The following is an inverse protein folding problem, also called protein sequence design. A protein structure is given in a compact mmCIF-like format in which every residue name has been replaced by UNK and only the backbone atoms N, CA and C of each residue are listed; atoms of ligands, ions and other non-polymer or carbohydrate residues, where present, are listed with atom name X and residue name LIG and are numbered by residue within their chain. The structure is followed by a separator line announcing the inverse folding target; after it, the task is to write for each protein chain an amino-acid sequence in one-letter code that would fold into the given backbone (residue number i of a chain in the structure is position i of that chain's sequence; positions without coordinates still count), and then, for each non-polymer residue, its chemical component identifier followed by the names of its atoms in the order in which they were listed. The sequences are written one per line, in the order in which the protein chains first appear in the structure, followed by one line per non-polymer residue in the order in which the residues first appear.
data_IF_117971082073
#
_entry.id   IF_117971082073
#
_cell.length_a   1.000
_cell.length_b   1.000
_cell.length_c   1.000
_cell.angle_alpha   90.00
_cell.angle_beta   90.00
_cell.angle_gamma   90.00
#
_symmetry.space_group_name_H-M   'P 1'
#
loop_
_entity.id
_entity.type
_entity.pdbx_description
1 polymer ?
#
# COMPACT_ATOMS: atom_id res chain seq x y z
N UNK A 1 3.45 13.80 -15.29
CA UNK A 1 3.13 14.29 -16.25
C UNK A 1 1.62 13.48 -15.64
N UNK A 2 -0.03 14.40 -15.94
CA UNK A 2 -0.75 14.26 -15.61
C UNK A 2 -1.39 13.41 -16.79
N UNK A 3 -1.75 11.72 -16.23
CA UNK A 3 -1.80 10.92 -16.93
C UNK A 3 -3.07 10.51 -17.55
N UNK A 4 -4.26 11.40 -16.19
CA UNK A 4 -5.96 11.35 -16.43
C UNK A 4 -6.29 13.16 -16.70
N UNK A 5 -7.01 12.68 -17.99
CA UNK A 5 -7.43 14.79 -18.62
C UNK A 5 -8.08 15.38 -17.83
N UNK A 6 -8.28 16.35 -17.50
CA UNK A 6 -9.34 17.15 -17.03
C UNK A 6 -11.02 17.11 -17.24
N UNK A 7 -11.11 16.83 -18.59
CA UNK A 7 -12.31 16.84 -19.27
C UNK A 7 -12.91 15.62 -19.18
N UNK A 8 -12.08 14.44 -18.68
CA UNK A 8 -11.90 12.84 -18.97
C UNK A 8 -12.68 12.61 -17.13
N UNK A 9 -12.28 13.40 -16.20
CA UNK A 9 -12.56 13.23 -14.86
C UNK A 9 -13.92 13.80 -14.15
N UNK A 10 -14.00 15.41 -15.42
CA UNK A 10 -15.32 16.07 -14.82
C UNK A 10 -16.39 14.97 -15.53
N UNK A 11 -16.40 14.45 -16.91
CA UNK A 11 -16.95 13.46 -17.23
C UNK A 11 -17.55 12.24 -16.35
N UNK A 12 -16.34 11.91 -15.64
CA UNK A 12 -16.47 10.29 -14.94
C UNK A 12 -17.06 10.96 -13.43
N UNK A 13 -16.45 12.01 -12.98
CA UNK A 13 -17.73 12.70 -12.10
C UNK A 13 -19.01 12.90 -11.86
N UNK A 14 -19.39 13.49 -13.17
CA UNK A 14 -21.00 13.75 -13.44
C UNK A 14 -21.51 12.54 -14.08
N UNK A 15 -20.79 11.16 -14.54
CA UNK A 15 -21.43 9.83 -14.79
C UNK A 15 -21.72 9.16 -13.65
N UNK A 16 -20.30 9.48 -12.64
CA UNK A 16 -20.79 8.31 -11.33
C UNK A 16 -20.40 8.59 -10.13
N UNK A 17 -21.08 10.11 -10.39
CA UNK A 17 -21.43 11.01 -8.83
C UNK A 17 -19.68 11.00 -7.98
N UNK A 18 -19.57 12.31 -7.48
CA UNK A 18 -18.78 12.52 -6.25
C UNK A 18 -19.03 12.10 -4.59
N UNK A 19 -17.87 11.69 -4.10
CA UNK A 19 -16.52 11.46 -4.46
C UNK A 19 -16.34 10.63 -5.59
N UNK A 20 -15.31 10.30 -5.97
CA UNK A 20 -15.01 9.36 -7.34
C UNK A 20 -13.65 9.03 -7.16
N UNK A 21 -13.29 8.26 -6.98
CA UNK A 21 -11.39 7.23 -6.74
C UNK A 21 -12.04 6.82 -8.29
N UNK A 22 -10.47 7.42 -9.08
CA UNK A 22 -10.21 7.50 -10.70
C UNK A 22 -8.75 6.45 -10.54
N UNK A 23 -8.35 5.51 -11.52
CA UNK A 23 -7.16 4.74 -11.39
C UNK A 23 -6.72 4.78 -13.01
N UNK A 24 -5.40 4.83 -13.59
CA UNK A 24 -4.67 4.99 -14.55
C UNK A 24 -4.17 3.33 -14.34
N UNK A 25 -5.22 2.49 -15.03
CA UNK A 25 -3.91 0.95 -15.21
C UNK A 25 -2.43 0.75 -16.21
N UNK A 26 -2.29 1.97 -17.49
CA UNK A 26 -1.37 2.17 -17.74
C UNK A 26 -0.29 2.62 -16.63
N UNK A 27 -0.39 3.45 -16.17
CA UNK A 27 1.08 3.80 -15.30
C UNK A 27 1.05 2.90 -14.10
N UNK A 28 -0.13 1.77 -13.77
CA UNK A 28 0.16 0.13 -12.59
C UNK A 28 1.13 -0.14 -13.06
N UNK A 29 1.09 -0.73 -14.79
CA UNK A 29 1.76 -1.49 -15.61
C UNK A 29 2.91 -1.06 -15.75
N UNK A 30 3.09 -0.08 -16.17
CA UNK A 30 4.41 0.56 -16.29
C UNK A 30 5.32 0.56 -14.76
N UNK A 31 4.88 0.77 -13.39
CA UNK A 31 5.37 0.50 -12.20
C UNK A 31 5.60 -0.96 -12.40
N UNK A 32 4.84 -1.61 -12.33
CA UNK A 32 5.49 -3.37 -12.63
C UNK A 32 6.51 -3.45 -12.81
N UNK A 33 6.72 -2.98 -14.55
CA UNK A 33 7.71 -3.40 -15.91
C UNK A 33 9.46 -2.57 -14.77
N UNK A 34 8.74 -1.74 -14.43
CA UNK A 34 9.95 -0.67 -13.77
C UNK A 34 10.25 -1.63 -12.78
N UNK A 35 10.15 -2.48 -12.30
CA UNK A 35 10.83 -3.36 -11.30
C UNK A 35 11.31 -4.56 -11.49
N UNK A 36 11.13 -4.84 -13.15
CA UNK A 36 11.19 -6.26 -13.55
C UNK A 36 12.67 -6.65 -14.13
N UNK A 37 13.84 -6.30 -13.26
CA UNK A 37 15.16 -6.54 -12.95
C UNK A 37 14.87 -7.54 -11.23
N UNK A 38 13.76 -7.65 -10.39
CA UNK A 38 13.86 -8.17 -9.27
C UNK A 38 12.87 -9.72 -10.07
N UNK A 39 13.04 -10.42 -9.70
CA UNK A 39 12.31 -12.16 -9.59
C UNK A 39 11.18 -12.12 -9.44
N UNK A 40 10.37 -11.70 -8.57
CA UNK A 40 9.27 -11.30 -8.08
C UNK A 40 8.83 -10.06 -7.79
N UNK A 41 7.98 -9.36 -8.16
CA UNK A 41 7.18 -7.93 -7.79
C UNK A 41 6.18 -8.53 -6.82
N UNK A 42 6.06 -8.29 -5.56
CA UNK A 42 4.58 -8.56 -4.79
C UNK A 42 4.30 -7.55 -4.36
N UNK A 43 2.63 -7.38 -4.66
CA UNK A 43 2.05 -6.18 -4.41
C UNK A 43 1.82 -6.37 -3.27
N UNK A 44 2.04 -5.13 -2.33
CA UNK A 44 1.20 -4.76 -1.13
C UNK A 44 0.01 -4.57 -0.75
N UNK A 45 -1.10 -5.64 -1.25
CA UNK A 45 -2.31 -5.17 -1.90
C UNK A 45 -3.33 -3.93 -0.78
N UNK A 46 -2.80 -3.92 0.58
CA UNK A 46 -3.03 -2.96 1.74
C UNK A 46 -3.16 -1.73 1.05
N UNK A 47 -2.03 -1.86 0.26
CA UNK A 47 -2.34 -0.19 -0.61
C UNK A 47 -3.22 0.23 -1.95
N UNK A 48 -3.89 -0.72 -1.97
CA UNK A 48 -4.93 -0.25 -3.24
C UNK A 48 -5.69 -2.00 -3.24
N UNK A 49 -6.99 -2.36 -2.67
CA UNK A 49 -7.46 -3.97 -2.56
C UNK A 49 -8.44 -3.94 -3.64
N UNK A 50 -9.29 -3.15 -4.57
CA UNK A 50 -9.57 -3.42 -5.39
C UNK A 50 -9.74 -4.83 -6.35
N UNK A 51 -10.71 -5.53 -6.52
CA UNK A 51 -10.19 -6.90 -6.92
C UNK A 51 -10.05 -6.58 -8.55
N UNK A 52 -10.57 -5.76 -9.70
CA UNK A 52 -9.73 -5.36 -10.51
C UNK A 52 -8.29 -5.22 -10.88
N UNK A 53 -7.81 -4.20 -9.69
CA UNK A 53 -6.75 -3.74 -9.82
C UNK A 53 -5.49 -4.84 -9.28
N UNK A 54 -6.46 -5.63 -8.57
CA UNK A 54 -5.24 -7.29 -8.45
C UNK A 54 -5.71 -8.06 -9.50
N UNK A 55 -6.59 -8.19 -10.26
CA UNK A 55 -6.07 -8.57 -11.33
C UNK A 55 -5.97 -8.40 -12.35
N UNK A 56 -5.44 -6.92 -12.54
CA UNK A 56 -5.12 -6.27 -13.47
C UNK A 56 -3.06 -6.03 -13.49
N UNK A 57 -2.74 -6.48 -12.11
CA UNK A 57 -1.52 -6.35 -11.52
C UNK A 57 -1.01 -8.19 -11.72
N UNK A 58 -2.06 -9.21 -11.46
CA UNK A 58 -1.68 -10.10 -11.60
C UNK A 58 -1.43 -10.37 -13.03
N UNK A 59 -2.15 -9.75 -13.98
CA UNK A 59 -2.07 -9.56 -15.96
C UNK A 59 -0.80 -9.46 -16.34
N UNK A 60 -0.29 -8.59 -15.19
CA UNK A 60 0.95 -7.64 -15.31
C UNK A 60 2.72 -8.56 -14.68
N UNK A 61 1.88 -9.38 -14.47
CA UNK A 61 3.02 -10.73 -13.91
C UNK A 61 3.36 -10.50 -12.24
N UNK A 62 2.55 -9.41 -11.42
CA UNK A 62 3.10 -9.36 -10.11
C UNK A 62 2.62 -10.06 -9.45
N UNK A 63 2.86 -11.16 -8.49
CA UNK A 63 2.45 -11.51 -7.47
C UNK A 63 1.69 -10.54 -6.27
N UNK A 64 1.37 -10.80 -5.16
CA UNK A 64 0.71 -10.53 -3.85
C UNK A 64 0.87 -11.05 -3.20
N UNK A 65 1.14 -9.68 -2.04
CA UNK A 65 0.73 -10.04 -0.27
C UNK A 65 -0.28 -9.60 0.09
N UNK A 66 -0.81 -10.56 1.16
CA UNK A 66 -2.06 -10.51 2.37
C UNK A 66 -1.62 -10.10 3.31
N UNK A 67 -2.09 -9.70 4.15
CA UNK A 67 -1.72 -9.29 5.61
C UNK A 67 -3.07 -9.49 6.29
N UNK A 68 -4.26 -10.06 5.88
CA UNK A 68 -5.30 -10.55 6.68
C UNK A 68 -6.45 -11.60 6.06
N UNK A 69 -7.35 -12.16 6.73
CA UNK A 69 -7.91 -13.24 5.99
C UNK A 69 -8.85 -12.45 4.80
N UNK A 70 -9.62 -11.65 4.90
CA UNK A 70 -10.17 -10.65 4.11
C UNK A 70 -9.58 -10.49 2.58
N UNK A 71 -7.92 -10.14 3.01
CA UNK A 71 -7.37 -9.73 1.76
C UNK A 71 -6.53 -11.09 1.01
N UNK A 72 -6.47 -12.41 1.76
CA UNK A 72 -6.26 -13.70 0.91
C UNK A 72 -7.46 -14.11 0.16
N UNK A 73 -8.68 -13.80 1.16
CA UNK A 73 -9.79 -14.28 0.01
C UNK A 73 -9.58 -13.16 -1.27
N UNK A 74 -9.43 -11.66 -1.35
CA UNK A 74 -9.17 -11.06 -2.31
C UNK A 74 -8.81 -11.61 -3.50
N UNK A 75 -6.91 -11.50 -2.83
CA UNK A 75 -6.28 -12.26 -3.95
C UNK A 75 -6.36 -13.83 -4.49
N UNK A 76 -7.46 -14.61 -4.02
CA UNK A 76 -7.75 -16.30 -4.28
C UNK A 76 -9.14 -15.45 -5.06
N UNK A 77 -9.96 -14.75 -5.22
CA UNK A 77 -11.02 -14.39 -6.07
C UNK A 77 -10.25 -13.23 -7.22
N UNK A 78 -9.43 -12.83 -6.54
CA UNK A 78 -8.43 -11.64 -8.13
C UNK A 78 -7.91 -13.28 -8.95
N UNK A 79 -7.89 -14.24 -8.52
CA UNK A 79 -7.12 -15.78 -9.25
C UNK A 79 -6.17 -15.84 -8.96
N UNK A 80 -5.11 -15.38 -7.65
CA UNK A 80 -4.27 -15.81 -7.19
C UNK A 80 -4.17 -16.78 -6.85
N UNK A 81 -3.11 -17.88 -6.95
CA UNK A 81 -2.82 -18.94 -6.04
C UNK A 81 -1.49 -19.24 -5.10
N UNK A 82 -1.39 -20.11 -4.28
CA UNK A 82 -0.43 -20.55 -3.68
C UNK A 82 1.01 -20.97 -4.41
N UNK A 83 0.34 -21.76 -5.42
CA UNK A 83 1.67 -21.81 -6.35
C UNK A 83 1.29 -21.38 -7.82
N UNK A 84 2.74 -20.86 -8.71
CA UNK A 84 2.42 -20.42 -9.99
C UNK A 84 3.14 -21.51 -10.42
N UNK A 85 2.95 -21.49 -12.44
CA UNK A 85 3.12 -22.35 -12.85
C UNK A 85 5.04 -22.54 -12.73
N UNK A 86 5.56 -21.31 -12.60
CA UNK A 86 6.67 -21.13 -12.07
C UNK A 86 7.58 -21.63 -10.97
N UNK A 87 6.45 -22.19 -10.25
CA UNK A 87 6.81 -22.91 -8.99
C UNK A 87 6.89 -21.56 -8.13
N UNK A 88 6.92 -20.22 -7.78
CA UNK A 88 6.92 -19.42 -6.85
C UNK A 88 5.58 -19.13 -6.35
N UNK A 89 5.74 -18.35 -4.93
CA UNK A 89 4.26 -18.66 -4.48
C UNK A 89 3.31 -17.35 -5.15
N UNK A 90 2.15 -17.40 -5.75
CA UNK A 90 1.26 -16.23 -6.61
C UNK A 90 0.63 -15.32 -5.39
N UNK A 91 0.78 -15.59 -4.03
CA UNK A 91 0.12 -15.37 -2.91
C UNK A 91 0.64 -15.82 -1.74
N UNK A 92 1.39 -14.67 -0.88
CA UNK A 92 2.02 -14.82 0.35
C UNK A 92 0.97 -14.12 1.70
N UNK A 93 1.07 -15.18 2.73
CA UNK A 93 0.14 -14.58 3.60
C UNK A 93 1.39 -13.66 4.88
N UNK A 94 1.48 -12.36 4.84
CA UNK A 94 2.68 -11.86 5.97
C UNK A 94 1.60 -11.37 7.00
N UNK A 95 2.10 -11.63 8.58
CA UNK A 95 1.62 -11.13 9.73
C UNK A 95 2.35 -11.69 10.48
N UNK A 96 1.66 -10.34 12.08
CA UNK A 96 2.87 -10.56 13.19
C UNK A 96 2.05 -11.50 13.98
N UNK A 97 0.86 -11.73 13.56
CA UNK A 97 -0.37 -12.65 14.67
C UNK A 97 -1.19 -13.48 13.99
N UNK A 98 -1.49 -14.72 13.87
CA UNK A 98 -2.44 -15.07 12.86
C UNK A 98 -4.06 -14.97 14.51
N UNK A 99 -5.43 -15.05 13.23
CA UNK A 99 -6.54 -15.19 14.25
C UNK A 99 -6.45 -16.62 13.93
N UNK A 100 -7.50 -17.69 14.45
CA UNK A 100 -7.59 -19.23 14.21
C UNK A 100 -8.31 -19.13 12.89
N UNK A 101 -9.22 -18.44 12.34
CA UNK A 101 -9.99 -18.52 10.76
C UNK A 101 -8.99 -18.73 10.08
N UNK A 102 -7.93 -17.45 10.01
CA UNK A 102 -7.14 -17.10 9.35
C UNK A 102 -5.70 -18.07 9.23
N UNK A 103 -5.16 -18.85 10.13
CA UNK A 103 -4.36 -19.90 10.29
C UNK A 103 -4.73 -21.11 9.59
N UNK A 104 -6.44 -21.44 9.98
CA UNK A 104 -7.20 -22.45 9.16
C UNK A 104 -7.40 -22.53 7.76
N UNK A 105 -6.80 -21.30 7.60
CA UNK A 105 -7.15 -21.34 5.91
C UNK A 105 -5.95 -21.13 5.23
N UNK A 106 -4.54 -20.36 5.91
CA UNK A 106 -4.08 -20.35 4.80
C UNK A 106 -3.23 -22.30 4.82
N UNK A 107 -3.48 -22.58 5.64
CA UNK A 107 -3.28 -24.61 6.05
C UNK A 107 -4.00 -24.94 4.66
N UNK A 108 -5.80 -24.94 4.90
CA UNK A 108 -6.52 -25.23 3.89
C UNK A 108 -6.02 -25.17 2.23
N UNK A 109 -5.73 -23.49 1.93
CA UNK A 109 -5.05 -23.36 0.91
C UNK A 109 -3.87 -23.39 0.84
N UNK A 110 -2.87 -23.90 1.66
CA UNK A 110 -1.11 -24.50 0.82
C UNK A 110 -0.80 -23.04 0.96
N UNK A 111 -0.92 -21.30 1.44
CA UNK A 111 -0.51 -20.32 1.19
C UNK A 111 0.94 -19.76 2.50
N UNK A 112 2.43 -20.40 1.72
CA UNK A 112 3.23 -19.57 2.37
C UNK A 112 2.71 -18.70 3.26
N UNK A 113 3.52 -18.77 4.34
CA UNK A 113 3.50 -17.70 5.40
C UNK A 113 4.36 -16.73 5.82
N UNK A 114 4.52 -15.66 5.89
CA UNK A 114 5.60 -15.43 6.25
C UNK A 114 5.52 -14.60 7.52
N UNK A 115 6.58 -15.18 8.24
CA UNK A 115 5.96 -15.50 10.13
C UNK A 115 6.76 -13.87 10.59
N UNK A 116 5.82 -13.20 10.97
CA UNK A 116 6.45 -11.93 12.05
C UNK A 116 6.93 -12.34 13.60
N UNK A 117 6.78 -13.58 14.27
CA UNK A 117 6.80 -14.19 15.76
C UNK A 117 6.52 -15.65 15.78
N UNK A 118 7.53 -15.45 17.05
CA UNK A 118 7.87 -16.97 17.43
C UNK A 118 6.24 -17.88 17.73
N UNK A 119 6.02 -17.61 18.04
CA UNK A 119 4.55 -17.77 18.43
C UNK A 119 3.73 -18.08 17.02
N UNK A 120 3.69 -17.49 16.06
CA UNK A 120 3.15 -18.19 14.44
C UNK A 120 3.80 -19.19 14.19
N UNK A 121 5.54 -19.71 14.66
CA UNK A 121 5.67 -20.69 14.08
C UNK A 121 5.57 -22.02 14.75
N UNK A 122 4.90 -21.70 15.98
CA UNK A 122 4.40 -22.69 17.10
C UNK A 122 2.85 -23.11 16.92
N UNK A 123 2.35 -22.01 16.33
CA UNK A 123 0.64 -22.48 15.96
C UNK A 123 0.97 -22.73 14.30
N UNK A 124 1.60 -22.35 13.67
CA UNK A 124 1.79 -23.13 11.89
C UNK A 124 2.42 -24.01 12.19
N UNK A 125 3.55 -24.42 12.86
CA UNK A 125 4.07 -25.57 12.63
C UNK A 125 3.45 -27.17 13.40
N UNK A 126 2.42 -26.81 14.61
CA UNK A 126 1.85 -27.76 14.87
C UNK A 126 0.66 -28.48 14.48
N UNK A 127 0.09 -27.28 13.41
CA UNK A 127 -0.80 -28.04 12.52
C UNK A 127 -0.96 -27.93 11.26
N UNK A 128 0.11 -27.43 10.74
CA UNK A 128 0.57 -28.13 9.33
C UNK A 128 2.06 -28.01 9.57
N UNK A 129 2.92 -28.98 9.59
CA UNK A 129 4.25 -29.79 9.86
C UNK A 129 4.73 -29.84 8.52
N UNK A 130 5.54 -29.25 8.17
CA UNK A 130 6.11 -29.16 6.84
C UNK A 130 5.90 -27.65 5.86
N UNK A 131 4.66 -26.93 6.43
CA UNK A 131 4.38 -25.88 5.69
C UNK A 131 5.48 -24.92 5.25
N UNK A 132 5.13 -24.09 3.99
CA UNK A 132 6.38 -22.96 3.96
C UNK A 132 6.30 -22.03 4.42
N UNK A 133 7.34 -21.48 4.57
CA UNK A 133 7.48 -20.42 5.75
C UNK A 133 8.66 -19.39 5.13
N UNK A 134 8.36 -17.94 5.54
CA UNK A 134 9.42 -16.96 5.61
C UNK A 134 9.47 -16.67 6.72
N UNK A 135 10.60 -15.94 6.85
CA UNK A 135 11.13 -15.44 8.43
C UNK A 135 11.17 -13.85 8.04
N UNK A 136 9.82 -13.14 8.61
CA UNK A 136 10.55 -11.61 8.62
C UNK A 136 11.18 -11.39 9.84
N UNK A 137 11.84 -10.68 9.52
CA UNK A 137 12.95 -10.45 10.33
C UNK A 137 12.70 -8.74 10.76
N UNK A 138 13.26 -7.86 12.08
CA UNK A 138 13.41 -7.07 12.97
C UNK A 138 14.90 -6.86 12.77
N UNK A 139 15.66 -6.13 11.87
CA UNK A 139 17.03 -6.04 12.30
C UNK A 139 17.66 -5.17 13.29
N UNK A 140 16.56 -4.84 14.29
CA UNK A 140 17.29 -4.27 15.48
C UNK A 140 17.18 -2.27 15.04
N UNK A 141 16.61 -2.04 13.84
CA UNK A 141 16.50 -0.40 13.44
C UNK A 141 15.32 -0.39 12.84
N UNK A 142 14.65 0.61 12.11
CA UNK A 142 13.78 1.14 11.19
C UNK A 142 13.89 2.36 10.39
N UNK A 143 13.07 2.56 9.84
CA UNK A 143 12.92 3.80 9.00
C UNK A 143 11.40 4.27 8.71
N UNK A 144 11.35 5.95 9.01
CA UNK A 144 9.95 5.90 8.81
C UNK A 144 9.89 7.52 8.81
N UNK A 145 8.66 8.16 8.09
CA UNK A 145 8.36 9.93 8.03
C UNK A 145 8.22 10.53 9.22
N UNK A 146 7.86 9.20 10.02
CA UNK A 146 7.09 9.30 11.62
C UNK A 146 6.78 8.58 12.61
N UNK A 147 7.29 8.20 13.77
CA UNK A 147 7.50 7.33 14.71
C UNK A 147 6.17 6.40 14.94
N UNK A 148 5.10 6.82 14.06
CA UNK A 148 3.37 5.96 13.14
C UNK A 148 4.18 4.90 12.38
N UNK A 149 5.00 5.51 11.80
CA UNK A 149 5.04 4.65 10.59
C UNK A 149 7.05 3.94 10.30
N UNK A 150 7.43 4.37 11.65
CA UNK A 150 8.82 3.37 12.03
C UNK A 150 8.34 1.60 11.83
N UNK A 151 8.59 0.94 10.97
CA UNK A 151 8.47 -0.40 10.84
C UNK A 151 9.49 -1.50 10.85
N UNK A 152 10.63 -0.69 12.02
CA UNK A 152 11.99 -2.00 12.59
C UNK A 152 12.17 -1.37 13.58
N UNK A 153 13.01 -1.72 14.40
CA UNK A 153 13.45 -1.30 16.05
C UNK A 153 12.94 -1.50 17.25
N UNK A 154 13.69 -1.51 18.42
CA UNK A 154 12.37 -1.80 19.50
C UNK A 154 10.88 -1.06 19.89
N UNK A 155 10.57 -0.36 18.98
CA UNK A 155 9.59 0.23 19.15
C UNK A 155 8.58 -0.03 18.01
N UNK A 156 9.05 -1.09 17.28
CA UNK A 156 8.41 -2.05 16.12
C UNK A 156 7.91 -2.73 16.84
N UNK A 157 6.21 -3.49 16.69
CA UNK A 157 5.73 -4.24 17.15
C UNK A 157 6.15 -5.67 15.38
N UNK A 158 6.86 -5.01 14.87
CA UNK A 158 7.04 -6.31 13.38
C UNK A 158 8.42 -6.96 13.30
N UNK A 159 7.87 -8.35 13.11
CA UNK A 159 9.06 -9.15 12.43
C UNK A 159 9.44 -10.00 14.28
N UNK A 160 9.96 -10.48 13.24
CA UNK A 160 11.04 -11.34 14.67
C UNK A 160 12.36 -11.03 14.70
N UNK A 161 12.42 -10.36 16.01
CA UNK A 161 13.66 -9.71 16.37
C UNK A 161 14.78 -10.24 16.04
N UNK A 162 16.00 -10.18 15.53
CA UNK A 162 17.40 -10.37 14.93
C UNK A 162 17.73 -11.45 15.67
N UNK A 163 17.95 -11.11 17.30
CA UNK A 163 18.12 -12.23 18.08
C UNK A 163 18.00 -13.65 17.89
N UNK A 164 16.58 -13.40 18.23
CA UNK A 164 15.96 -14.40 18.15
C UNK A 164 15.72 -15.65 16.61
N UNK A 165 16.52 -15.34 16.06
CA UNK A 165 16.97 -15.66 14.72
C UNK A 165 16.92 -17.46 14.92
N UNK A 166 18.17 -17.94 15.82
CA UNK A 166 18.42 -19.11 16.13
C UNK A 166 17.23 -19.91 16.77
N UNK A 167 16.04 -19.17 17.19
CA UNK A 167 15.00 -19.91 17.85
C UNK A 167 14.38 -20.04 16.88
N UNK A 168 13.87 -19.19 15.88
CA UNK A 168 13.03 -19.35 15.03
C UNK A 168 13.17 -20.78 14.12
N UNK A 169 14.77 -21.03 13.80
CA UNK A 169 15.29 -21.94 13.12
C UNK A 169 15.41 -23.12 13.76
N UNK A 170 15.18 -23.50 15.33
CA UNK A 170 14.50 -24.31 15.95
C UNK A 170 13.40 -25.04 15.97
N UNK A 171 12.50 -24.19 15.56
CA UNK A 171 10.95 -24.03 15.53
C UNK A 171 10.75 -24.90 14.28
N UNK A 172 11.98 -24.16 13.12
CA UNK A 172 11.98 -24.21 11.61
C UNK A 172 12.00 -25.95 11.34
N UNK A 173 12.86 -26.41 11.76
CA UNK A 173 13.28 -27.89 12.41
C UNK A 173 12.53 -28.18 12.92
N UNK A 174 12.22 -28.33 14.39
CA UNK A 174 11.36 -29.49 15.32
C UNK A 174 9.93 -29.26 14.68
N UNK A 175 9.37 -28.27 13.71
CA UNK A 175 8.06 -28.65 13.05
C UNK A 175 8.50 -28.95 11.65
N UNK A 176 9.64 -29.34 11.37
CA UNK A 176 10.17 -30.00 9.64
C UNK A 176 9.53 -28.83 8.60
N UNK A 177 8.95 -27.27 9.14
CA UNK A 177 8.66 -26.08 8.13
C UNK A 177 9.65 -26.16 7.21
N UNK A 178 9.08 -25.76 6.17
CA UNK A 178 10.35 -25.64 4.26
C UNK A 178 10.69 -24.21 4.45
N UNK A 179 11.67 -23.67 5.17
CA UNK A 179 12.43 -22.74 5.37
C UNK A 179 12.55 -22.09 3.77
N UNK A 180 11.29 -21.17 3.24
CA UNK A 180 11.20 -20.47 1.42
C UNK A 180 12.74 -19.09 2.10
N UNK A 181 12.73 -18.79 3.18
CA UNK A 181 13.56 -17.06 2.70
C UNK A 181 13.50 -16.06 3.81
N UNK A 182 14.38 -15.52 3.96
CA UNK A 182 14.56 -14.45 4.70
C UNK A 182 13.50 -12.90 4.32
N UNK A 183 12.84 -12.07 5.26
CA UNK A 183 12.34 -10.82 4.78
C UNK A 183 12.71 -9.97 5.62
N UNK A 184 12.76 -8.59 5.33
CA UNK A 184 12.96 -7.36 5.99
C UNK A 184 12.10 -5.86 5.23
N UNK A 185 11.22 -6.21 6.22
CA UNK A 185 10.16 -4.78 5.94
C UNK A 185 10.80 -3.37 6.45
N UNK A 186 11.23 -2.46 5.95
CA UNK A 186 12.10 -1.48 6.57
C UNK A 186 11.58 0.19 6.21
N UNK A 187 11.44 0.10 4.56
CA UNK A 187 10.91 0.82 3.93
C UNK A 187 11.98 1.91 4.54
N UNK A 188 12.97 2.07 3.27
CA UNK A 188 14.02 3.37 2.92
C UNK A 188 14.09 4.66 2.36
N UNK A 189 12.81 4.53 1.45
CA UNK A 189 12.17 5.35 0.47
C UNK A 189 13.49 5.97 -0.57
N UNK A 190 13.91 6.89 -0.41
CA UNK A 190 15.10 7.83 -0.96
C UNK A 190 16.60 7.89 -0.21
N UNK A 191 16.40 6.90 0.70
CA UNK A 191 17.62 6.79 1.66
C UNK A 191 18.32 5.57 1.01
N UNK A 192 19.67 6.15 0.26
CA UNK A 192 20.23 4.49 0.10
C UNK A 192 21.69 4.31 1.17
N UNK A 193 21.97 5.26 2.08
CA UNK A 193 22.90 4.39 2.92
C UNK A 193 21.87 4.03 3.99
N UNK A 194 21.01 3.76 4.19
CA UNK A 194 19.96 3.27 5.03
C UNK A 194 19.87 1.84 4.28
N UNK A 195 19.06 2.16 2.84
CA UNK A 195 19.22 0.59 1.85
C UNK A 195 19.91 -0.02 2.33
N UNK A 196 21.71 0.04 1.68
CA UNK A 196 22.39 -0.38 2.45
C UNK A 196 22.87 -0.87 3.55
N UNK A 197 22.75 -0.27 4.66
CA UNK A 197 22.57 -0.51 5.78
C UNK A 197 21.49 -1.94 5.95
N UNK A 198 20.43 -2.42 5.14
CA UNK A 198 19.37 -3.01 5.34
C UNK A 198 19.55 -4.05 4.47
N UNK A 199 20.08 -4.06 3.97
CA UNK A 199 21.16 -5.13 2.96
C UNK A 199 22.15 -5.90 3.01
N UNK A 200 22.92 -4.88 3.98
CA UNK A 200 24.12 -5.70 4.63
C UNK A 200 24.05 -6.81 5.82
N UNK A 201 22.72 -6.23 6.49
CA UNK A 201 22.34 -7.02 7.71
C UNK A 201 21.30 -8.14 7.35
N UNK A 202 20.56 -8.18 6.01
CA UNK A 202 20.01 -9.42 5.00
C UNK A 202 21.17 -10.73 4.99
N UNK A 203 22.03 -9.82 4.12
CA UNK A 203 23.63 -10.96 4.02
C UNK A 203 23.88 -11.77 4.87
N UNK A 204 24.24 -10.41 5.73
CA UNK A 204 25.17 -11.22 7.43
C UNK A 204 24.06 -12.25 8.52
N UNK A 205 23.04 -12.27 7.97
CA UNK A 205 21.76 -13.14 8.95
C UNK A 205 21.32 -14.07 7.91
N UNK A 206 21.65 -14.16 6.42
CA UNK A 206 21.62 -15.40 5.46
C UNK A 206 22.59 -15.90 5.94
N UNK A 207 24.07 -15.22 5.95
CA UNK A 207 25.45 -16.04 5.75
C UNK A 207 25.52 -16.78 7.85
N UNK A 208 25.04 -16.19 8.59
CA UNK A 208 24.97 -17.01 10.40
C UNK A 208 23.99 -18.27 10.06
N UNK A 209 23.29 -18.07 8.92
CA UNK A 209 21.75 -18.72 9.48
C UNK A 209 22.33 -20.22 9.04
N UNK A 210 22.84 -21.35 10.07
CA UNK A 210 22.95 -22.72 9.08
C UNK A 210 21.32 -23.28 8.90
N UNK A 211 21.40 -22.84 7.51
CA UNK A 211 19.93 -23.30 7.15
C UNK A 211 19.99 -22.69 5.28
N UNK A 212 19.41 -23.53 4.70
CA UNK A 212 19.11 -23.64 3.39
C UNK A 212 18.05 -22.22 3.37
N UNK A 213 17.78 -21.61 2.45
CA UNK A 213 16.82 -20.74 1.35
C UNK A 213 17.00 -20.74 0.22
N UNK A 214 15.73 -20.58 -0.53
CA UNK A 214 15.69 -20.22 -2.12
C UNK A 214 15.20 -18.85 -2.63
N UNK A 215 15.10 -18.34 -1.27
CA UNK A 215 15.18 -16.33 -1.66
C UNK A 215 14.69 -15.54 -0.59
N UNK A 216 15.30 -14.06 -0.98
CA UNK A 216 15.16 -13.69 -0.14
C UNK A 216 13.85 -12.06 -0.62
N UNK A 217 13.49 -11.69 0.71
CA UNK A 217 12.35 -10.18 0.43
C UNK A 217 13.14 -9.44 0.50
N UNK A 218 13.13 -7.97 -0.18
CA UNK A 218 13.31 -6.97 -0.08
C UNK A 218 12.70 -5.76 0.85
N UNK A 219 11.03 -6.41 0.66
CA UNK A 219 10.29 -5.77 1.64
C UNK A 219 9.71 -4.76 0.43
N UNK A 220 9.14 -3.94 1.33
CA UNK A 220 8.56 -2.24 0.28
C UNK A 220 9.09 -1.05 1.02
N UNK A 221 8.25 -0.51 0.88
CA UNK A 221 8.37 1.53 1.41
C UNK A 221 9.12 2.32 0.41
N UNK A 222 8.99 1.89 -0.90
CA UNK A 222 9.75 2.58 -2.28
C UNK A 222 8.46 4.00 -2.09
N UNK A 223 9.41 4.60 -1.94
CA UNK A 223 8.58 6.34 -1.94
C UNK A 223 8.63 6.55 -3.14
N UNK A 224 7.40 7.59 -3.84
CA UNK A 224 6.77 8.67 -4.99
C UNK A 224 7.07 10.04 -4.13
N UNK A 225 7.05 10.53 -4.89
CA UNK A 225 6.75 12.65 -4.81
C UNK A 225 5.27 12.82 -4.82
N UNK A 226 5.18 13.53 -3.53
CA UNK A 226 3.86 13.56 -3.29
C UNK A 226 3.94 15.56 -3.51
N UNK A 227 4.95 15.78 -3.61
CA UNK A 227 5.66 17.26 -4.04
C UNK A 227 6.66 17.48 -4.89
N UNK A 228 5.95 18.67 -5.73
CA UNK A 228 6.63 19.29 -6.68
C UNK A 228 8.27 19.84 -6.21
N UNK A 229 8.93 18.84 -7.05
CA UNK A 229 10.83 19.47 -6.19
C UNK A 229 11.50 17.64 -5.62
N UNK A 230 10.25 16.90 -5.65
CA UNK A 230 10.39 15.86 -4.79
C UNK A 230 11.16 14.36 -5.32
N UNK A 231 12.36 13.86 -4.77
CA UNK A 231 13.49 13.29 -5.97
C UNK A 231 12.39 11.69 -5.92
N UNK A 232 11.94 11.13 -7.57
CA UNK A 232 11.99 9.86 -7.33
C UNK A 232 12.81 8.69 -7.05
N UNK A 233 12.16 7.79 -6.27
CA UNK A 233 12.89 6.38 -6.49
C UNK A 233 13.66 5.96 -7.26
N UNK A 234 15.12 5.55 -7.36
CA UNK A 234 15.83 4.94 -8.52
C UNK A 234 16.06 3.60 -8.73
N UNK A 235 15.16 3.20 -9.12
CA UNK A 235 14.64 1.18 -8.86
C UNK A 235 15.89 0.71 -9.83
N UNK A 236 16.98 1.04 -10.37
CA UNK A 236 17.89 0.41 -10.96
C UNK A 236 19.04 0.36 -9.94
N UNK A 237 19.32 1.37 -9.05
CA UNK A 237 19.99 1.56 -7.95
C UNK A 237 19.54 0.76 -7.03
N UNK A 238 18.19 0.61 -6.51
CA UNK A 238 17.75 0.12 -5.39
C UNK A 238 17.81 -1.72 -5.68
N UNK A 239 17.87 -2.27 -7.12
CA UNK A 239 18.07 -3.32 -7.34
C UNK A 239 19.46 -3.85 -7.36
N UNK A 240 20.22 -2.33 -7.84
CA UNK A 240 21.73 -3.26 -7.43
C UNK A 240 22.20 -3.78 -6.22
N UNK A 241 21.69 -2.63 -5.17
CA UNK A 241 21.87 -2.74 -4.18
C UNK A 241 21.78 -4.52 -3.58
N UNK A 242 20.39 -4.93 -3.37
CA UNK A 242 20.08 -5.81 -3.12
C UNK A 242 20.43 -7.24 -4.14
N UNK A 243 20.81 -6.75 -5.32
CA UNK A 243 21.08 -8.00 -6.06
C UNK A 243 22.98 -8.37 -5.79
N UNK A 244 23.79 -7.09 -5.18
CA UNK A 244 24.72 -7.61 -4.41
C UNK A 244 24.62 -8.17 -3.07
N UNK A 245 23.50 -7.59 -2.30
CA UNK A 245 23.68 -8.84 -1.02
C UNK A 245 22.96 -10.45 -1.20
N UNK A 246 21.92 -10.36 -2.49
CA UNK A 246 21.79 -11.84 -2.97
C UNK A 246 22.98 -12.74 -3.19
N UNK A 247 23.95 -11.66 -3.71
CA UNK A 247 25.21 -12.55 -4.38
C UNK A 247 25.93 -13.21 -3.48
N UNK A 248 26.32 -12.51 -2.49
CA UNK A 248 26.63 -12.61 -1.14
C UNK A 248 26.34 -14.15 -0.69
N UNK A 249 25.37 -13.96 -0.43
CA UNK A 249 24.15 -15.40 -0.37
C UNK A 249 24.64 -16.62 -1.21
N UNK A 250 24.18 -16.25 -2.56
CA UNK A 250 24.19 -17.30 -3.51
C UNK A 250 26.09 -17.77 -3.43
N UNK A 251 27.03 -16.73 -3.13
CA UNK A 251 28.01 -17.36 -2.92
C UNK A 251 28.42 -18.28 -1.76
N UNK A 252 27.52 -18.16 -0.72
CA UNK A 252 27.95 -18.80 0.69
C UNK A 252 26.99 -20.15 0.67
N UNK A 253 25.64 -20.49 -0.11
CA UNK A 253 24.62 -21.46 0.15
C UNK A 253 25.21 -22.00 -1.47
N UNK A 254 25.81 -21.72 -2.12
CA UNK A 254 26.50 -22.44 -3.45
C UNK A 254 25.10 -22.60 -4.62
N UNK A 255 24.19 -22.11 -4.75
CA UNK A 255 23.22 -22.16 -5.58
C UNK A 255 22.73 -20.69 -5.67
N UNK A 256 21.90 -20.04 -6.78
CA UNK A 256 21.26 -19.19 -6.73
C UNK A 256 20.08 -19.29 -5.99
N UNK A 257 19.32 -17.88 -5.62
CA UNK A 257 17.94 -17.63 -5.41
C UNK A 257 17.30 -16.24 -5.53
N UNK A 258 15.75 -16.27 -5.63
CA UNK A 258 15.19 -15.78 -6.00
C UNK A 258 15.10 -14.24 -5.11
N UNK A 259 15.20 -13.02 -5.94
CA UNK A 259 15.31 -11.26 -4.68
C UNK A 259 13.77 -10.98 -5.39
N UNK A 260 12.63 -10.98 -4.32
CA UNK A 260 11.35 -10.10 -4.25
C UNK A 260 11.68 -8.98 -4.05
N UNK A 261 10.39 -8.40 -4.07
CA UNK A 261 10.31 -6.65 -3.41
C UNK A 261 8.64 -6.82 -3.01
N UNK A 262 8.23 -6.27 -2.47
CA UNK A 262 6.97 -5.87 -2.00
C UNK A 262 6.53 -4.50 -1.95
N UNK A 263 6.43 -3.83 -2.74
CA UNK A 263 6.24 -2.58 -3.29
C UNK A 263 4.08 -2.47 -3.44
N UNK A 264 4.02 -1.53 -2.50
CA UNK A 264 2.21 -1.14 -2.39
C UNK A 264 2.36 0.15 -3.27
N UNK A 265 2.83 1.27 -1.94
CA UNK A 265 2.56 3.17 -2.77
C UNK A 265 3.00 3.11 -4.08
N UNK A 266 4.75 2.72 -4.30
CA UNK A 266 4.98 3.33 -5.62
C UNK A 266 4.29 2.21 -6.82
N UNK A 267 3.11 1.25 -6.81
CA UNK A 267 3.00 0.97 -7.65
C UNK A 267 1.38 1.72 -8.38
N UNK A 268 1.03 1.81 -7.56
CA UNK A 268 -0.45 2.55 -7.39
C UNK A 268 -0.44 3.90 -6.87
N UNK A 269 0.24 4.63 -6.04
CA UNK A 269 -0.07 5.82 -5.29
C UNK A 269 -0.63 7.09 -6.49
N UNK A 270 0.42 7.21 -7.50
CA UNK A 270 0.38 8.02 -8.65
C UNK A 270 -0.25 7.88 -9.68
N UNK A 271 -1.11 6.46 -9.85
CA UNK A 271 -1.94 6.09 -10.42
C UNK A 271 -3.35 6.84 -10.02
N UNK A 272 -3.61 7.02 -9.05
CA UNK A 272 -4.89 7.30 -8.18
C UNK A 272 -5.24 9.09 -7.80
N UNK A 273 -6.80 9.19 -8.71
CA UNK A 273 -6.93 10.42 -7.91
C UNK A 273 -8.04 10.42 -6.85
N UNK A 274 -8.74 11.09 -6.12
CA UNK A 274 -9.74 11.43 -6.07
C UNK A 274 -10.42 12.85 -6.25
N UNK A 275 -11.25 12.78 -7.06
CA UNK A 275 -12.06 13.80 -7.38
C UNK A 275 -13.51 13.77 -6.65
N UNK A 276 -13.66 14.95 -6.05
CA UNK A 276 -14.49 15.78 -5.02
C UNK A 276 -14.94 17.50 -5.53
N UNK A 277 -16.32 17.13 -5.39
CA UNK A 277 -17.21 18.91 -5.70
C UNK A 277 -16.92 19.53 -4.30
N UNK A 278 -16.70 20.44 -5.01
CA UNK A 278 -16.66 22.07 -4.04
C UNK A 278 -18.34 22.39 -3.84
N UNK A 279 -18.62 22.10 -2.38
CA UNK A 279 -20.23 21.92 -1.93
C UNK A 279 -19.88 23.88 -1.32
N UNK A 280 -19.24 24.25 -0.80
CA UNK A 280 -19.07 25.13 -0.18
C UNK A 280 -17.62 26.58 -0.20
N UNK A 281 -17.52 27.68 -0.21
CA UNK A 281 -16.80 28.47 0.05
C UNK A 281 -16.86 29.63 1.05
N UNK A 282 -16.23 29.85 1.94
CA UNK A 282 -16.14 31.15 3.15
C UNK A 282 -15.19 31.26 3.67
N UNK A 283 -15.42 32.57 4.27
CA UNK A 283 -14.61 33.80 5.15
C UNK A 283 -14.51 32.83 6.67
N UNK A 284 -13.75 32.31 7.28
CA UNK A 284 -13.36 32.37 8.55
C UNK A 284 -12.39 33.08 9.40
N UNK A 285 -12.78 34.45 9.28
CA UNK A 285 -12.00 35.26 10.05
C UNK A 285 -10.80 35.51 9.07
N UNK A 286 -9.42 35.35 9.23
CA UNK A 286 -8.45 35.79 8.20
C UNK A 286 -8.17 34.43 7.37
N UNK A 287 -8.74 33.64 7.67
CA UNK A 287 -8.36 32.07 6.53
C UNK A 287 -9.92 32.26 5.31
N UNK A 288 -9.30 31.85 4.63
CA UNK A 288 -10.72 31.42 2.83
C UNK A 288 -10.60 30.10 3.16
N UNK A 289 -11.72 29.11 3.12
CA UNK A 289 -12.40 27.94 3.72
C UNK A 289 -12.61 27.12 2.15
N UNK A 290 -12.38 26.54 1.29
CA UNK A 290 -13.16 25.57 0.75
C UNK A 290 -13.29 24.03 0.80
N UNK A 291 -15.12 23.70 1.32
CA UNK A 291 -15.84 22.68 1.79
C UNK A 291 -15.86 22.10 0.92
N UNK A 292 -15.47 20.40 0.47
CA UNK A 292 -15.80 20.02 -0.42
C UNK A 292 -16.51 18.57 0.11
N UNK A 293 -17.22 17.65 -1.11
CA UNK A 293 -18.00 16.42 -0.37
C UNK A 293 -17.58 15.40 0.01
N UNK A 294 -15.49 15.28 -0.09
CA UNK A 294 -14.84 14.22 0.40
C UNK A 294 -14.39 15.08 1.95
N UNK A 295 -14.38 13.67 2.95
CA UNK A 295 -13.75 13.37 4.34
C UNK A 295 -12.91 12.87 4.03
N UNK A 296 -12.30 13.02 5.42
CA UNK A 296 -10.96 11.90 5.78
C UNK A 296 -11.57 10.89 5.90
N UNK A 297 -13.30 10.10 6.03
CA UNK A 297 -13.39 9.14 5.95
C UNK A 297 -13.25 8.14 4.43
N UNK A 298 -12.68 8.92 3.71
CA UNK A 298 -13.00 8.77 2.02
C UNK A 298 -11.20 8.97 2.07
N UNK A 299 -10.29 9.59 2.24
CA UNK A 299 -9.04 9.78 2.47
C UNK A 299 -8.26 10.29 3.26
N UNK A 300 -7.88 9.55 4.06
CA UNK A 300 -7.68 9.35 5.77
C UNK A 300 -5.94 10.01 5.84
N UNK A 301 -5.05 10.19 4.65
CA UNK A 301 -4.12 10.31 5.02
C UNK A 301 -3.58 11.79 5.56
N UNK A 302 -4.42 12.63 5.07
CA UNK A 302 -3.82 14.16 5.33
C UNK A 302 -4.32 14.16 7.16
N UNK A 303 -5.53 13.56 7.52
CA UNK A 303 -6.01 14.12 8.82
C UNK A 303 -4.97 13.08 10.05
N UNK A 304 -4.77 11.75 9.45
CA UNK A 304 -4.18 11.08 10.64
C UNK A 304 -2.21 11.22 10.63
N UNK A 305 -2.06 11.36 9.14
CA UNK A 305 -0.51 11.40 9.37
C UNK A 305 -0.42 12.93 9.15
N UNK A 306 -0.56 14.48 8.66
CA UNK A 306 -0.52 15.57 8.32
C UNK A 306 0.25 15.33 6.42
N UNK A 307 -0.52 14.09 5.96
CA UNK A 307 0.14 14.12 4.49
C UNK A 307 0.01 14.81 3.25
N UNK A 308 1.02 14.65 3.05
CA UNK A 308 0.66 16.22 1.62
C UNK A 308 -0.10 14.89 0.45
N UNK A 309 -0.92 15.78 -0.55
CA UNK A 309 -1.75 15.50 -1.93
C UNK A 309 -1.69 16.65 -2.65
N UNK A 310 -1.25 16.68 -3.76
CA UNK A 310 -1.20 17.60 -4.79
C UNK A 310 -2.86 18.04 -4.90
N UNK A 311 -3.05 19.75 -5.14
CA UNK A 311 -4.29 19.69 -5.46
C UNK A 311 -4.74 20.58 -6.35
N UNK A 312 -5.42 20.17 -7.76
CA UNK A 312 -6.05 20.92 -9.11
C UNK A 312 -7.71 21.15 -9.24
N UNK A 313 -7.77 22.08 -9.36
CA UNK A 313 -9.25 22.68 -9.61
C UNK A 313 -9.76 22.29 -10.93
N UNK A 314 -10.52 21.54 -11.32
CA UNK A 314 -11.78 21.58 -12.52
C UNK A 314 -12.86 22.57 -12.13
N UNK A 315 -13.01 23.28 -13.25
CA UNK A 315 -13.89 24.22 -13.50
C UNK A 315 -14.55 24.60 -14.49
N UNK A 316 -15.71 25.46 -14.67
CA UNK A 316 -16.00 25.71 -16.34
C UNK A 316 -16.25 26.28 -16.92
N UNK A 317 -15.08 27.45 -15.92
CA UNK A 317 -14.38 28.91 -16.48
C UNK A 317 -13.33 29.00 -16.90
N UNK A 318 -13.55 29.41 -18.57
CA UNK A 318 -12.34 29.51 -19.43
C UNK A 318 -11.23 30.38 -19.21
N UNK A 319 -11.33 31.82 -18.26
CA UNK A 319 -10.43 32.51 -18.32
C UNK A 319 -9.28 32.14 -17.13
N UNK A 320 -8.28 32.02 -16.61
CA UNK A 320 -7.25 32.08 -15.92
C UNK A 320 -7.82 32.21 -14.59
N UNK A 321 -7.78 31.51 -13.26
CA UNK A 321 -8.77 32.20 -12.03
C UNK A 321 -7.26 32.85 -11.22
N UNK A 322 -7.52 33.95 -10.04
CA UNK A 322 -6.55 34.36 -9.66
C UNK A 322 -5.99 33.05 -8.35
N UNK A 323 -5.04 32.99 -8.06
CA UNK A 323 -4.36 31.79 -6.89
C UNK A 323 -4.86 32.46 -5.77
N UNK A 324 -5.42 32.06 -4.85
CA UNK A 324 -5.47 32.27 -3.36
C UNK A 324 -5.25 31.63 -2.25
N UNK A 325 -4.59 31.01 -0.93
CA UNK A 325 -4.48 30.66 0.01
C UNK A 325 -5.42 30.47 0.86
N UNK A 326 -5.83 28.86 0.45
CA UNK A 326 -6.81 28.40 0.88
C UNK A 326 -6.83 27.01 1.76
N UNK A 327 -7.65 26.70 2.75
CA UNK A 327 -7.86 25.85 3.62
C UNK A 327 -8.86 25.06 2.99
N UNK A 328 -8.10 23.82 2.79
CA UNK A 328 -9.36 22.41 1.94
C UNK A 328 -9.87 21.96 3.65
N UNK A 329 -11.03 21.71 3.74
CA UNK A 329 -11.77 20.64 4.33
C UNK A 329 -13.03 19.81 3.64
N UNK A 330 -13.41 18.63 4.30
CA UNK A 330 -14.64 17.81 4.05
C UNK A 330 -15.95 18.29 4.72
N UNK A 331 -16.68 17.54 4.38
CA UNK A 331 -18.54 17.67 5.38
C UNK A 331 -18.79 16.88 6.06
N UNK A 332 -17.79 16.46 7.05
CA UNK A 332 -17.28 15.20 8.42
C UNK A 332 -18.08 16.91 9.22
N UNK A 333 -18.62 16.26 10.40
CA UNK A 333 -19.09 17.02 11.50
C UNK A 333 -18.11 16.54 12.71
N UNK A 334 -16.84 16.80 11.96
CA UNK A 334 -15.70 16.54 13.11
C UNK A 334 -14.27 17.88 12.37
N UNK A 335 -13.90 18.05 13.60
CA UNK A 335 -12.73 19.32 13.59
C UNK A 335 -11.68 18.98 12.68
N UNK A 336 -11.22 17.84 12.47
CA UNK A 336 -10.16 17.23 12.17
C UNK A 336 -10.44 16.68 10.65
N UNK A 337 -11.25 17.13 10.06
CA UNK A 337 -11.85 16.88 8.41
C UNK A 337 -11.35 18.38 7.87
N UNK A 338 -10.14 18.30 7.22
CA UNK A 338 -8.90 19.24 6.77
C UNK A 338 -7.80 18.14 6.65
N UNK A 339 -7.82 19.16 4.68
CA UNK A 339 -7.27 18.33 4.10
C UNK A 339 -5.67 18.97 4.00
N UNK A 340 -5.88 20.48 4.57
CA UNK A 340 -4.50 20.85 4.56
C UNK A 340 -4.09 21.38 5.80
N UNK A 341 -3.54 20.23 6.39
CA UNK A 341 -2.92 19.95 7.45
C UNK A 341 -1.97 19.46 7.57
N UNK A 342 -0.87 19.77 8.32
CA UNK A 342 0.62 19.40 8.87
C UNK A 342 0.36 17.98 10.06
N UNK A 343 1.92 17.53 10.29
CA UNK A 343 1.86 16.15 11.44
C UNK A 343 1.28 17.48 12.53
N UNK A 344 0.68 16.83 13.44
CA UNK A 344 -0.27 16.84 14.51
C UNK A 344 -1.30 18.16 14.46
N UNK A 345 -1.73 18.15 13.42
CA UNK A 345 -3.16 18.89 13.19
C UNK A 345 -2.78 20.78 13.15
N UNK A 346 -2.17 20.66 12.47
CA UNK A 346 -1.50 22.32 12.02
C UNK A 346 -2.50 22.74 11.21
N UNK A 347 -3.80 23.08 10.85
CA UNK A 347 -3.94 23.79 9.96
C UNK A 347 -3.29 24.83 9.34
N UNK A 348 -2.77 24.35 7.63
CA UNK A 348 -1.82 25.27 6.96
C UNK A 348 -2.81 25.33 5.29
N UNK A 349 -2.34 26.73 4.61
CA UNK A 349 -3.41 27.01 3.95
C UNK A 349 -2.39 26.38 2.51
N UNK A 350 -2.90 26.01 1.22
CA UNK A 350 -2.54 26.05 0.27
C UNK A 350 -2.88 27.03 -0.96
N UNK A 351 -1.91 27.52 -1.87
CA UNK A 351 -2.53 28.27 -3.42
C UNK A 351 -3.15 27.89 -4.08
N UNK A 352 -4.00 27.51 -4.35
CA UNK A 352 -5.47 27.17 -5.22
C UNK A 352 -5.90 28.38 -6.31
N UNK A 353 -6.22 28.36 -7.44
CA UNK A 353 -7.48 28.66 -7.99
C UNK A 353 -8.40 29.00 -6.84
N UNK A 354 -9.26 30.03 -6.74
CA UNK A 354 -10.40 30.67 -6.65
C UNK A 354 -11.43 29.60 -7.00
N UNK A 355 -11.63 28.44 -6.50
CA UNK A 355 -13.20 27.68 -6.53
C UNK A 355 -14.52 28.46 -6.47
N UNK A 356 -15.70 27.43 -7.08
CA UNK A 356 -17.08 28.20 -6.53
C UNK A 356 -17.75 26.63 -6.27
N UNK A 357 -18.94 27.12 -5.57
CA UNK A 357 -19.41 26.14 -5.46
C UNK A 357 -19.85 24.90 -6.85
N UNK A 358 -19.90 23.98 -7.24
CA UNK A 358 -19.72 23.35 -8.25
C UNK A 358 -18.95 22.44 -9.33
N UNK A 359 -17.89 23.75 -8.95
CA UNK A 359 -16.37 23.03 -9.12
C UNK A 359 -16.03 21.63 -8.51
N UNK A 360 -14.82 21.04 -9.58
CA UNK A 360 -14.30 19.81 -8.99
C UNK A 360 -12.69 20.31 -8.80
N UNK A 361 -13.04 19.54 -6.94
CA UNK A 361 -11.23 19.61 -6.38
C UNK A 361 -10.76 17.65 -6.82
N UNK A 362 -9.37 18.18 -7.06
CA UNK A 362 -8.67 16.82 -7.70
C UNK A 362 -7.60 16.41 -6.42
N UNK A 363 -7.52 15.27 -6.00
CA UNK A 363 -6.15 15.12 -4.78
C UNK A 363 -5.24 14.03 -5.53
N UNK A 364 -4.33 14.50 -5.81
CA UNK A 364 -3.80 13.60 -6.62
C UNK A 364 -2.77 12.90 -5.94
N UNK A 365 -2.18 12.04 -6.35
CA UNK A 365 -1.38 10.95 -5.75
C UNK A 365 -1.84 9.88 -4.99
N UNK A 366 -3.60 9.79 -4.67
CA UNK A 366 -4.35 9.29 -3.74
C UNK A 366 -4.58 7.61 -4.01
N UNK A 367 -3.86 6.93 -5.28
CA UNK A 367 -4.32 5.51 -5.20
C UNK A 367 -3.89 4.83 -4.51
N UNK A 368 -3.05 4.93 -3.21
CA UNK A 368 -2.41 4.19 -2.07
C UNK A 368 -2.87 4.35 -1.19
N UNK A 369 -3.20 3.49 -0.32
CA UNK A 369 -3.50 3.87 0.94
C UNK A 369 -4.57 4.80 0.75
N UNK A 370 -5.45 5.73 0.21
CA UNK A 370 -6.52 6.17 -0.37
C UNK A 370 -7.81 4.94 0.11
N UNK A 371 -8.47 4.56 -0.85
CA UNK A 371 -10.11 4.10 -0.55
C UNK A 371 -9.83 2.73 -0.07
N UNK A 372 -8.33 2.21 0.06
CA UNK A 372 -8.48 1.04 0.95
C UNK A 372 -8.12 1.20 2.63
N UNK A 373 -8.39 2.84 3.33
CA UNK A 373 -8.22 3.29 4.11
C UNK A 373 -9.65 3.95 4.85
N UNK A 374 -10.41 3.54 3.60
CA UNK A 374 -12.08 4.79 4.10
C UNK A 374 -13.00 3.75 4.95
N UNK A 375 -13.49 4.75 5.46
CA UNK A 375 -14.58 4.26 6.66
C UNK A 375 -15.82 4.60 6.44
N UNK A 376 -16.95 4.16 7.01
CA UNK A 376 -18.24 4.83 7.20
C UNK A 376 -18.66 5.72 8.63
N UNK A 377 -17.55 6.55 8.74
CA UNK A 377 -17.66 7.47 9.77
C UNK A 377 -18.36 8.45 9.46
N UNK A 378 -19.49 8.76 10.26
CA UNK A 378 -20.58 9.89 9.96
C UNK A 378 -21.88 8.89 9.05
N UNK A 379 -22.16 7.85 8.84
CA UNK A 379 -22.94 6.89 8.25
C UNK A 379 -22.51 6.88 6.43
N UNK A 380 -21.32 7.60 6.39
CA UNK A 380 -21.14 8.33 5.11
C UNK A 380 -20.47 6.93 4.29
N UNK A 381 -21.48 6.48 2.99
CA UNK A 381 -20.99 4.95 2.01
C UNK A 381 -19.96 5.63 1.59
N UNK A 382 -19.43 4.30 1.51
CA UNK A 382 -18.01 4.04 0.35
C UNK A 382 -18.00 4.77 -1.05
N UNK A 383 -17.36 5.77 -1.60
CA UNK A 383 -17.02 6.25 -3.00
C UNK A 383 -17.04 5.13 -3.79
N UNK A 384 -17.36 5.29 -5.14
CA UNK A 384 -17.38 5.06 -6.52
C UNK A 384 -15.70 4.46 -6.84
N UNK A 385 -15.04 3.60 -7.33
CA UNK A 385 -14.08 3.42 -8.16
C UNK A 385 -13.84 3.21 -9.29
N UNK A 386 -13.29 3.91 -10.22
CA UNK A 386 -12.97 3.71 -12.00
C UNK A 386 -11.94 3.31 -12.47
N UNK A 387 -11.75 2.34 -13.28
CA UNK A 387 -10.26 2.12 -14.03
C UNK A 387 -10.35 2.72 -15.40
N UNK A 388 -9.43 3.27 -15.90
CA UNK A 388 -9.09 3.82 -17.09
C UNK A 388 -7.84 3.07 -17.62
N UNK A 389 -8.07 2.27 -18.47
CA UNK A 389 -7.12 1.43 -18.86
C UNK A 389 -7.06 1.13 -20.28
N UNK A 390 -6.49 1.29 -21.28
CA UNK A 390 -6.07 0.76 -22.31
C UNK A 390 -7.06 1.51 -22.97
N UNK A 391 -7.46 3.27 -22.47
CA UNK A 391 -8.45 3.87 -22.86
C UNK A 391 -9.70 3.36 -22.80
N UNK A 392 -10.04 2.09 -22.54
CA UNK A 392 -11.32 2.41 -21.62
C UNK A 392 -12.06 2.83 -20.26
N UNK A 393 -12.65 3.03 -19.85
CA UNK A 393 -13.34 3.11 -18.47
C UNK A 393 -14.34 2.27 -17.92
N UNK A 394 -14.05 1.88 -16.94
CA UNK A 394 -15.19 0.85 -16.69
C UNK A 394 -14.98 1.40 -14.77
N UNK A 395 -15.96 1.19 -14.22
CA UNK A 395 -16.42 1.13 -12.81
C UNK A 395 -15.97 -0.47 -12.61
N UNK A 396 -15.21 0.25 -11.61
CA UNK A 396 -14.50 -1.02 -10.61
C UNK A 396 -15.09 -1.08 -9.18
N UNK A 397 -15.65 -0.49 -8.19
CA UNK A 397 -16.51 -0.57 -7.82
C UNK A 397 -17.59 0.27 -7.75
N UNK A 398 -18.92 -0.45 -7.71
CA UNK A 398 -20.27 0.51 -7.52
C UNK A 398 -20.38 1.42 -5.93
N UNK A 399 -20.72 2.81 -5.96
CA UNK A 399 -20.88 3.06 -4.85
C UNK A 399 -21.77 2.36 -4.02
N UNK A 400 -21.18 2.17 -2.35
CA UNK A 400 -22.00 1.58 -1.71
C UNK A 400 -23.38 2.07 -1.24
N UNK A 401 -24.38 1.27 -1.32
CA UNK A 401 -25.89 2.08 -1.17
C UNK A 401 -26.02 1.72 0.71
N UNK A 402 -26.92 3.16 1.07
CA UNK A 402 -27.07 2.98 2.63
C UNK A 402 -27.62 1.99 3.05
N UNK A 403 -28.34 1.31 2.05
CA UNK A 403 -29.02 -0.30 2.99
C UNK A 403 -28.10 -1.11 3.21
N UNK A 404 -27.17 -0.82 2.39
CA UNK A 404 -25.81 -2.27 2.75
C UNK A 404 -24.67 -1.84 4.39
N UNK A 405 -25.07 -0.80 5.02
CA UNK A 405 -24.98 -0.42 6.01
C UNK A 405 -26.15 -0.70 6.99
N UNK A 406 -27.20 -0.37 6.77
CA UNK A 406 -28.29 -0.85 7.50
C UNK A 406 -28.54 -2.69 7.65
N UNK A 407 -27.71 -3.24 6.39
CA UNK A 407 -28.24 -5.11 6.71
C UNK A 407 -28.17 -5.81 7.92
N UNK A 408 -26.91 -4.94 8.31
CA UNK A 408 -26.13 -5.50 10.11
C UNK A 408 -26.71 -5.40 10.94
N UNK A 409 -28.02 -4.49 10.93
CA UNK A 409 -29.01 -4.29 12.01
C UNK A 409 -30.01 -4.90 12.02
N UNK A 410 -30.61 -4.56 10.97
CA UNK A 410 -31.90 -5.15 10.20
C UNK A 410 -32.86 -6.43 10.81
N UNK A 411 -31.87 -7.26 10.79
CA UNK A 411 -32.16 -8.94 11.27
C UNK A 411 -31.72 -9.33 12.85
N UNK A 412 -31.70 -8.14 13.50
CA UNK A 412 -30.60 -8.40 14.97
C UNK A 412 -31.55 -9.10 15.72
#
# INVERSE_FOLDING_TARGET
MKTLADTQLSRLADQYGTPLWVYDGQLIKKRVQQLAAFDTVRFAQKACSNLHILRLLRDAGAAVDAVSLGELERALHAGFSAQTAQGTAGVVFTADVFDRATLQRVVEAQVEVNVGSIDMLHQLGALSPGHRVWLRINPGFGHGHSRKTNTGGENSKHGIWHTHLQDALKLVRHYRLHLVGLHMHIGSGVDYQHLQQVCSTMAELAVEMDHDIEAISAGGGLSVPYRAGELPINTSHYFAQWDHARKRIEAHLGHPIRLEIEPGRFLVAQAGVLVSEVRATKHMGGKHFTLVDAGFNDLMRPSLYGSYHEMSLITSRDEPLPMQKTVVAGPLCESGDVFTQAEGGIVESRLLPVAQVGDYLVFHDAGAYGASMSSNYNSRTHAAEVLVDDGQERLIRRRQPLDDLLRLEEDC
#
